data_IF_958414530522
#
_entry.id   IF_958414530522
#
_cell.length_a   1.000
_cell.length_b   1.000
_cell.length_c   1.000
_cell.angle_alpha   90.00
_cell.angle_beta   90.00
_cell.angle_gamma   90.00
#
_symmetry.space_group_name_H-M   'P 1'
#
loop_
_entity.id
_entity.type
_entity.pdbx_description
1 polymer ?
#
# COMPACT_ATOMS: atom_id res chain seq x y z
N UNK A 1 -42.21 23.45 40.23
CA UNK A 1 -42.15 22.91 39.07
C UNK A 1 -43.06 23.20 37.79
N UNK A 2 -42.23 23.96 36.84
CA UNK A 2 -43.05 24.29 35.69
C UNK A 2 -43.22 23.36 34.69
N UNK A 3 -44.20 23.00 34.62
CA UNK A 3 -44.38 21.81 33.83
C UNK A 3 -44.54 22.61 31.69
N UNK A 4 -43.62 22.22 31.40
CA UNK A 4 -43.43 22.62 29.88
C UNK A 4 -44.94 22.59 29.86
N UNK A 5 -44.94 23.78 28.11
CA UNK A 5 -45.84 23.96 27.37
C UNK A 5 -46.00 22.60 26.32
N UNK A 6 -47.28 22.28 25.76
CA UNK A 6 -47.13 21.55 24.38
C UNK A 6 -46.01 21.36 23.42
N UNK A 7 -45.83 23.58 23.14
CA UNK A 7 -44.72 23.58 22.09
C UNK A 7 -43.31 23.03 22.86
N UNK A 8 -43.03 23.57 24.01
CA UNK A 8 -41.76 23.27 24.61
C UNK A 8 -41.45 21.59 24.74
N UNK A 9 -42.42 20.58 24.58
CA UNK A 9 -42.33 19.77 25.05
C UNK A 9 -41.71 19.17 23.64
N UNK A 10 -42.62 19.51 22.13
CA UNK A 10 -42.43 19.06 21.12
C UNK A 10 -41.29 19.73 20.78
N UNK A 11 -40.33 21.24 20.99
CA UNK A 11 -39.35 21.48 20.38
C UNK A 11 -38.07 20.43 21.00
N UNK A 12 -38.29 19.95 22.32
CA UNK A 12 -37.24 19.16 23.25
C UNK A 12 -37.13 17.63 22.27
N UNK A 13 -38.55 17.31 21.93
CA UNK A 13 -38.58 15.72 20.89
C UNK A 13 -37.48 15.95 19.75
N UNK A 14 -38.26 17.56 19.04
CA UNK A 14 -37.26 17.59 17.68
C UNK A 14 -35.85 17.88 17.47
N UNK A 15 -35.54 18.30 18.85
CA UNK A 15 -34.21 18.43 18.99
C UNK A 15 -33.41 17.28 19.88
N UNK A 16 -33.91 16.51 20.36
CA UNK A 16 -33.84 15.17 20.16
C UNK A 16 -33.26 14.14 19.15
N UNK A 17 -34.38 14.89 18.34
CA UNK A 17 -34.32 13.85 16.97
C UNK A 17 -33.23 14.61 16.18
N UNK A 18 -32.71 16.18 15.90
CA UNK A 18 -32.00 16.38 15.29
C UNK A 18 -30.90 16.28 15.69
N UNK A 19 -30.27 15.54 17.11
CA UNK A 19 -29.18 15.64 17.97
C UNK A 19 -28.49 13.92 17.74
N UNK A 20 -30.00 12.99 17.25
CA UNK A 20 -29.78 11.82 16.98
C UNK A 20 -28.92 11.77 15.31
N UNK A 21 -29.80 12.72 14.85
CA UNK A 21 -28.94 13.10 13.39
C UNK A 21 -27.75 13.55 13.27
N UNK A 22 -27.38 14.19 14.11
CA UNK A 22 -25.95 14.96 14.29
C UNK A 22 -24.92 13.63 14.87
N UNK A 23 -25.54 12.64 15.60
CA UNK A 23 -24.69 11.95 16.31
C UNK A 23 -24.41 10.78 15.30
N UNK A 24 -24.84 10.55 14.09
CA UNK A 24 -25.29 9.22 12.98
C UNK A 24 -24.18 9.99 12.19
N UNK A 25 -24.23 11.30 11.90
CA UNK A 25 -23.78 11.59 10.57
C UNK A 25 -21.64 12.27 11.28
N UNK A 26 -21.56 12.13 12.57
CA UNK A 26 -20.64 11.78 12.92
C UNK A 26 -19.93 10.46 12.98
N UNK A 27 -20.84 9.48 13.43
CA UNK A 27 -20.08 8.01 13.07
C UNK A 27 -20.38 8.13 11.58
N UNK A 28 -20.72 8.17 10.57
CA UNK A 28 -20.80 8.09 9.44
C UNK A 28 -19.60 8.76 8.84
N UNK A 29 -19.08 9.92 9.30
CA UNK A 29 -17.57 10.50 8.94
C UNK A 29 -16.19 9.11 9.64
N UNK A 30 -16.75 9.01 10.70
CA UNK A 30 -15.77 8.85 11.38
C UNK A 30 -15.72 6.63 10.81
N UNK A 31 -16.84 6.60 10.16
CA UNK A 31 -16.41 5.35 9.55
C UNK A 31 -15.62 5.62 8.28
N UNK A 32 -15.88 6.12 7.27
CA UNK A 32 -15.55 6.83 6.08
C UNK A 32 -13.96 6.96 6.41
N UNK A 33 -13.64 7.80 7.38
CA UNK A 33 -12.02 8.14 7.76
C UNK A 33 -11.54 6.77 7.91
N UNK A 34 -12.22 5.38 8.51
CA UNK A 34 -11.95 4.34 8.56
C UNK A 34 -11.67 3.51 7.70
N UNK A 35 -12.01 3.69 6.51
CA UNK A 35 -12.53 2.95 5.24
C UNK A 35 -11.00 3.46 4.36
N UNK A 36 -10.56 4.77 4.42
CA UNK A 36 -9.83 5.69 3.70
C UNK A 36 -8.41 5.07 4.45
N UNK A 37 -8.32 4.63 5.75
CA UNK A 37 -7.12 4.32 6.20
C UNK A 37 -6.57 3.01 6.09
N UNK A 38 -7.78 2.22 5.99
CA UNK A 38 -7.78 1.18 5.96
C UNK A 38 -7.07 0.82 4.45
N UNK A 39 -7.43 1.54 3.21
CA UNK A 39 -7.13 1.22 1.97
C UNK A 39 -5.82 1.82 1.85
N UNK A 40 -5.37 2.79 2.53
CA UNK A 40 -3.77 3.25 2.69
C UNK A 40 -2.87 2.51 3.16
N UNK A 41 -3.04 1.60 3.94
CA UNK A 41 -2.84 0.92 4.96
C UNK A 41 -2.55 -0.92 4.16
N UNK A 42 -3.46 -1.32 3.25
CA UNK A 42 -3.53 -2.48 2.17
C UNK A 42 -2.34 -1.94 1.07
N UNK A 43 -2.33 -0.42 0.54
CA UNK A 43 -1.61 0.07 -0.38
C UNK A 43 0.09 0.27 -0.20
N UNK A 44 -0.01 0.60 1.12
CA UNK A 44 1.55 0.67 1.72
C UNK A 44 2.10 -0.63 2.08
N UNK A 45 1.38 -1.58 2.63
CA UNK A 45 1.25 -3.02 2.55
C UNK A 45 1.84 -3.99 1.35
N UNK A 46 1.32 -3.39 0.46
CA UNK A 46 1.42 -4.11 -1.15
C UNK A 46 2.55 -3.17 -1.55
N UNK A 47 3.20 -2.01 -1.60
CA UNK A 47 4.29 -1.52 -2.12
C UNK A 47 5.30 -2.00 -1.17
N UNK A 48 5.29 -1.80 0.19
CA UNK A 48 6.34 -2.84 1.12
C UNK A 48 7.07 -4.14 0.33
N UNK A 49 5.54 -5.22 0.15
CA UNK A 49 5.98 -6.47 -0.18
C UNK A 49 6.18 -6.28 -1.73
N UNK A 50 5.86 -5.50 -2.70
CA UNK A 50 6.64 -5.37 -3.94
C UNK A 50 8.34 -4.87 -3.63
N UNK A 51 8.63 -3.74 -2.89
CA UNK A 51 9.78 -3.46 -2.61
C UNK A 51 11.12 -4.44 -2.33
N UNK A 52 10.11 -5.61 -1.17
CA UNK A 52 11.42 -6.61 -0.73
C UNK A 52 11.02 -7.73 -1.67
N UNK A 53 10.49 -7.73 -3.13
CA UNK A 53 10.92 -8.81 -3.75
C UNK A 53 11.92 -7.92 -4.90
N UNK A 54 11.97 -7.07 -4.81
CA UNK A 54 12.11 -6.29 -5.94
C UNK A 54 14.01 -5.98 -5.56
N UNK A 55 14.11 -6.20 -4.05
CA UNK A 55 15.12 -6.13 -3.09
C UNK A 55 15.87 -7.87 -3.48
N UNK A 56 14.80 -8.49 -3.51
CA UNK A 56 15.69 -10.05 -2.97
C UNK A 56 16.00 -10.31 -4.72
N UNK A 57 15.53 -9.67 -5.38
CA UNK A 57 15.89 -9.77 -6.87
C UNK A 57 17.01 -9.23 -7.47
N UNK A 58 17.11 -8.25 -7.34
CA UNK A 58 18.31 -7.56 -7.54
C UNK A 58 19.84 -8.06 -6.57
N UNK A 59 19.25 -8.78 -5.29
CA UNK A 59 20.51 -9.38 -4.69
C UNK A 59 20.78 -10.50 -5.29
N UNK A 60 20.09 -11.54 -5.71
CA UNK A 60 19.84 -12.68 -6.57
C UNK A 60 20.89 -12.12 -7.76
N UNK A 61 20.28 -11.13 -8.90
CA UNK A 61 20.82 -11.25 -9.32
C UNK A 61 22.61 -10.90 -9.86
N UNK A 62 22.78 -10.12 -8.72
CA UNK A 62 24.50 -9.56 -8.48
C UNK A 62 25.10 -10.86 -7.88
N UNK A 63 24.45 -11.64 -6.80
CA UNK A 63 25.47 -13.00 -6.56
C UNK A 63 25.45 -14.21 -8.02
N UNK A 64 24.22 -14.01 -8.73
CA UNK A 64 24.32 -15.14 -10.14
C UNK A 64 25.41 -13.82 -11.10
N UNK A 65 25.90 -12.68 -10.87
CA UNK A 65 26.58 -12.05 -11.52
C UNK A 65 28.21 -12.39 -11.57
N UNK A 66 28.38 -12.74 -10.02
CA UNK A 66 29.43 -13.05 -9.30
C UNK A 66 29.93 -14.23 -9.68
N UNK A 67 28.80 -15.15 -9.64
CA UNK A 67 29.07 -16.58 -10.15
C UNK A 67 29.39 -17.20 -12.00
N UNK A 68 28.27 -15.84 -12.70
CA UNK A 68 29.14 -15.92 -14.11
C UNK A 68 30.37 -15.51 -14.38
N UNK A 69 31.27 -14.61 -13.51
CA UNK A 69 32.36 -14.20 -13.50
C UNK A 69 33.55 -15.38 -13.29
N UNK A 70 32.98 -16.35 -12.38
CA UNK A 70 33.98 -17.22 -11.54
C UNK A 70 33.28 -18.66 -12.87
N UNK A 71 32.45 -18.73 -13.81
CA UNK A 71 32.09 -19.84 -14.32
C UNK A 71 32.97 -19.23 -16.19
N UNK A 72 33.14 -18.01 -16.03
CA UNK A 72 33.90 -17.52 -17.22
C UNK A 72 35.44 -18.10 -16.95
N UNK A 73 35.97 -17.95 -15.91
CA UNK A 73 37.56 -18.61 -16.08
C UNK A 73 37.82 -19.62 -15.63
N UNK A 74 36.66 -20.48 -14.94
CA UNK A 74 37.01 -21.79 -15.80
C UNK A 74 36.30 -22.72 -16.70
N UNK A 75 35.22 -21.80 -17.59
CA UNK A 75 35.20 -22.05 -18.72
C UNK A 75 36.61 -21.64 -19.56
N UNK A 76 37.20 -20.22 -19.56
CA UNK A 76 38.43 -20.52 -20.31
C UNK A 76 39.23 -21.19 -19.69
N UNK A 77 39.67 -21.68 -18.79
CA UNK A 77 40.73 -22.28 -18.37
C UNK A 77 40.56 -23.81 -19.00
N UNK A 78 38.98 -24.82 -19.09
CA UNK A 78 38.74 -25.54 -19.70
C UNK A 78 39.19 -25.77 -21.36
N UNK A 79 39.03 -24.49 -21.88
CA UNK A 79 39.03 -24.14 -23.28
C UNK A 79 40.99 -24.11 -23.46
N UNK A 80 41.16 -23.61 -23.02
CA UNK A 80 42.81 -23.45 -23.02
C UNK A 80 43.75 -24.85 -22.65
N UNK A 81 42.66 -25.59 -21.98
CA UNK A 81 43.40 -27.21 -21.53
C UNK A 81 42.64 -28.13 -22.57
N UNK A 82 41.68 -28.07 -23.34
CA UNK A 82 41.22 -28.60 -24.60
C UNK A 82 41.67 -28.34 -25.84
N UNK A 83 42.40 -26.85 -26.12
CA UNK A 83 43.42 -26.85 -27.34
C UNK A 83 44.46 -27.27 -26.54
N UNK A 84 45.08 -27.57 -25.93
CA UNK A 84 46.51 -28.43 -25.73
C UNK A 84 46.20 -29.86 -25.52
N UNK A 85 45.34 -30.54 -24.98
CA UNK A 85 45.13 -31.96 -25.22
C UNK A 85 44.79 -31.72 -26.73
N UNK A 86 43.97 -31.53 -27.53
CA UNK A 86 44.16 -31.60 -28.96
C UNK A 86 45.04 -31.23 -29.69
N UNK A 87 45.59 -30.95 -29.06
CA UNK A 87 47.30 -30.11 -29.93
C UNK A 87 47.94 -31.42 -29.41
N UNK A 88 48.21 -32.06 -28.39
CA UNK A 88 49.04 -32.94 -27.99
C UNK A 88 48.79 -34.39 -28.58
N UNK A 89 47.25 -34.79 -28.68
CA UNK A 89 46.84 -35.79 -29.26
C UNK A 89 46.97 -35.84 -30.75
N UNK A 90 47.03 -34.63 -31.24
CA UNK A 90 47.37 -34.56 -33.42
C UNK A 90 48.43 -34.80 -33.42
N UNK A 91 49.73 -34.32 -32.43
CA UNK A 91 51.18 -34.71 -32.37
C UNK A 91 51.16 -35.80 -32.46
N UNK A 92 50.69 -36.69 -31.05
CA UNK A 92 50.49 -38.21 -31.18
C UNK A 92 50.11 -38.88 -32.07
N UNK A 93 49.43 -38.14 -33.02
CA UNK A 93 48.59 -39.19 -34.30
C UNK A 93 49.68 -39.19 -35.21
N UNK A 94 50.13 -38.14 -35.75
CA UNK A 94 50.78 -38.35 -36.85
C UNK A 94 51.99 -38.35 -36.54
N UNK A 95 53.00 -38.60 -35.94
CA UNK A 95 54.44 -38.95 -35.13
C UNK A 95 53.92 -40.85 -35.52
N UNK A 96 54.31 -41.16 -36.90
CA UNK A 96 54.54 -42.83 -37.23
C UNK A 96 55.71 -43.43 -36.25
N UNK A 97 56.51 -42.89 -35.10
CA UNK A 97 57.07 -43.33 -34.16
C UNK A 97 57.02 -43.09 -32.82
N UNK A 98 55.68 -42.76 -32.34
CA UNK A 98 54.95 -42.71 -30.54
C UNK A 98 54.47 -44.10 -30.51
N UNK A 99 54.50 -44.59 -29.83
CA UNK A 99 54.10 -45.93 -29.15
C UNK A 99 52.54 -45.60 -28.58
N UNK A 100 52.24 -46.92 -29.02
CA UNK A 100 50.81 -46.78 -28.84
C UNK A 100 50.22 -46.67 -27.86
N UNK A 101 50.52 -46.47 -26.66
CA UNK A 101 50.46 -46.60 -25.47
C UNK A 101 50.21 -44.70 -24.94
N UNK A 102 51.28 -43.56 -25.95
CA UNK A 102 51.30 -42.64 -25.75
C UNK A 102 50.07 -42.10 -26.46
N UNK A 103 49.31 -43.03 -27.92
CA UNK A 103 48.56 -42.60 -28.43
C UNK A 103 47.34 -42.45 -27.95
N UNK A 104 47.29 -43.82 -27.26
CA UNK A 104 45.62 -44.12 -26.52
C UNK A 104 45.77 -43.16 -25.25
N UNK A 105 46.63 -42.59 -24.42
CA UNK A 105 46.80 -41.70 -23.27
C UNK A 105 46.21 -40.64 -24.25
N UNK A 106 47.14 -40.01 -24.72
CA UNK A 106 46.55 -38.47 -25.27
C UNK A 106 45.14 -38.41 -26.08
N UNK A 107 44.65 -39.72 -26.69
CA UNK A 107 43.03 -39.05 -26.79
C UNK A 107 42.58 -39.17 -25.87
N UNK A 108 42.71 -40.31 -24.22
CA UNK A 108 42.13 -39.98 -23.17
C UNK A 108 42.08 -39.12 -22.56
N UNK A 109 42.88 -38.05 -22.80
CA UNK A 109 42.99 -36.89 -22.10
C UNK A 109 42.21 -35.95 -23.21
N UNK A 110 42.20 -36.05 -23.68
CA UNK A 110 41.35 -35.30 -25.05
C UNK A 110 40.07 -35.42 -24.87
N UNK A 111 39.22 -36.51 -24.59
CA UNK A 111 38.06 -36.97 -23.96
C UNK A 111 37.70 -36.04 -23.16
N UNK A 112 39.05 -36.76 -22.07
CA UNK A 112 38.50 -36.28 -20.68
C UNK A 112 38.52 -34.45 -20.82
N UNK A 113 39.22 -33.51 -21.18
CA UNK A 113 39.50 -32.55 -21.51
C UNK A 113 37.82 -31.78 -21.82
N UNK A 114 37.27 -32.57 -22.84
CA UNK A 114 36.27 -32.26 -23.93
C UNK A 114 35.07 -32.33 -23.18
N UNK A 115 34.89 -33.31 -22.22
CA UNK A 115 33.86 -33.47 -21.43
C UNK A 115 33.83 -31.89 -20.31
N UNK A 116 35.04 -31.89 -19.95
CA UNK A 116 35.03 -30.89 -18.95
C UNK A 116 34.34 -29.33 -19.87
N UNK A 117 35.69 -29.21 -20.70
CA UNK A 117 34.78 -28.03 -21.41
C UNK A 117 33.28 -27.64 -21.57
N UNK A 118 32.53 -29.31 -22.01
CA UNK A 118 31.50 -29.11 -22.45
C UNK A 118 31.05 -28.87 -20.88
N UNK A 119 30.79 -29.21 -19.95
CA UNK A 119 30.01 -29.44 -18.86
C UNK A 119 30.20 -27.45 -18.02
N UNK A 120 31.79 -26.97 -18.11
CA UNK A 120 31.67 -25.74 -17.73
C UNK A 120 30.76 -24.78 -18.81
N UNK A 121 30.71 -25.07 -20.48
CA UNK A 121 29.93 -24.32 -21.17
C UNK A 121 28.65 -24.23 -20.56
N UNK A 122 28.36 -25.41 -20.61
CA UNK A 122 26.26 -25.77 -19.86
C UNK A 122 26.65 -24.90 -18.93
N UNK A 123 27.18 -24.82 -17.80
CA UNK A 123 27.04 -24.09 -16.71
C UNK A 123 27.11 -23.01 -16.69
N UNK A 124 28.19 -22.36 -17.54
CA UNK A 124 28.07 -20.90 -18.06
C UNK A 124 26.72 -20.64 -18.42
N UNK A 125 25.82 -21.02 -19.73
CA UNK A 125 25.03 -20.45 -20.49
C UNK A 125 23.94 -20.89 -19.87
N UNK A 126 23.64 -21.65 -18.43
CA UNK A 126 22.12 -21.88 -17.26
C UNK A 126 22.15 -20.50 -16.96
N UNK A 127 23.55 -20.09 -16.09
CA UNK A 127 23.67 -18.77 -15.46
C UNK A 127 23.25 -17.87 -16.04
N UNK A 128 23.77 -17.79 -17.00
CA UNK A 128 23.31 -16.74 -17.94
C UNK A 128 21.77 -16.55 -18.82
N UNK A 129 21.34 -17.74 -18.74
CA UNK A 129 20.02 -18.00 -18.92
C UNK A 129 18.86 -17.49 -17.84
N UNK A 130 19.65 -17.42 -16.28
CA UNK A 130 19.08 -17.38 -15.27
C UNK A 130 19.04 -15.75 -14.99
N UNK A 131 19.98 -15.22 -15.41
CA UNK A 131 20.44 -13.98 -15.46
C UNK A 131 19.55 -12.78 -16.05
N UNK A 132 19.51 -13.20 -17.43
CA UNK A 132 18.30 -12.74 -17.97
C UNK A 132 17.35 -12.99 -18.05
N UNK A 133 16.28 -14.04 -17.33
CA UNK A 133 15.08 -14.09 -16.26
C UNK A 133 15.17 -13.13 -15.51
N UNK A 134 16.08 -13.08 -14.94
CA UNK A 134 15.78 -12.36 -13.57
C UNK A 134 15.89 -10.78 -13.72
N UNK A 135 16.76 -9.73 -14.84
CA UNK A 135 16.64 -8.89 -15.48
C UNK A 135 15.41 -8.34 -15.54
N UNK A 136 14.64 -9.50 -16.50
CA UNK A 136 13.18 -9.21 -16.55
C UNK A 136 12.22 -9.35 -15.60
N UNK A 137 12.46 -9.75 -14.71
CA UNK A 137 11.73 -10.17 -13.15
C UNK A 137 11.64 -8.77 -12.39
N UNK A 138 12.74 -8.22 -12.41
CA UNK A 138 13.53 -6.88 -11.65
C UNK A 138 12.75 -5.52 -12.81
N UNK A 139 12.63 -5.72 -14.13
CA UNK A 139 11.98 -4.80 -15.09
C UNK A 139 10.34 -4.98 -14.36
N UNK A 140 9.76 -6.03 -14.93
CA UNK A 140 8.56 -6.32 -14.08
C UNK A 140 8.15 -5.45 -13.02
N UNK A 141 8.58 -6.27 -11.80
CA UNK A 141 8.92 -5.47 -10.65
C UNK A 141 8.53 -3.80 -10.19
N UNK A 142 9.98 -3.54 -11.02
CA UNK A 142 10.18 -1.79 -11.24
C UNK A 142 8.83 -1.43 -11.67
N UNK A 143 8.43 -1.79 -12.37
CA UNK A 143 6.96 -1.05 -13.25
C UNK A 143 5.95 -1.32 -12.20
N UNK A 144 5.61 -2.79 -11.62
CA UNK A 144 4.50 -2.65 -10.56
C UNK A 144 4.86 -1.82 -9.47
N UNK A 145 6.08 -1.58 -8.67
CA UNK A 145 6.43 -0.72 -7.68
C UNK A 145 6.49 0.66 -8.10
N UNK A 146 6.32 1.33 -9.11
CA UNK A 146 6.15 2.78 -9.93
C UNK A 146 4.55 2.53 -9.81
N UNK A 147 3.74 1.83 -10.24
CA UNK A 147 2.75 1.39 -10.39
C UNK A 147 1.78 1.75 -9.06
N UNK A 148 2.10 0.84 -8.11
CA UNK A 148 1.04 1.14 -6.62
C UNK A 148 1.55 2.19 -6.36
N UNK A 149 3.28 3.02 -6.35
CA UNK A 149 3.48 4.45 -5.77
C UNK A 149 2.64 5.30 -6.12
N UNK A 150 2.16 5.33 -7.55
CA UNK A 150 1.72 6.20 -8.11
C UNK A 150 0.22 6.11 -7.62
N UNK A 151 -0.20 4.81 -7.45
CA UNK A 151 -1.67 5.32 -7.15
C UNK A 151 -1.39 5.03 -5.74
N UNK A 152 -0.79 4.87 -5.02
CA UNK A 152 -0.87 5.28 -3.56
C UNK A 152 -0.58 7.35 -3.55
N UNK A 153 0.11 7.92 -4.42
CA UNK A 153 0.15 8.95 -4.19
C UNK A 153 -1.17 9.82 -4.57
N UNK A 154 -1.97 9.38 -5.65
CA UNK A 154 -3.23 9.79 -6.02
C UNK A 154 -4.37 9.65 -4.62
N UNK A 155 -4.13 8.19 -4.01
CA UNK A 155 -5.32 7.87 -2.83
C UNK A 155 -4.60 8.80 -2.07
N UNK A 156 -3.67 9.29 -1.38
CA UNK A 156 -3.27 10.63 -0.35
C UNK A 156 -3.32 11.44 -0.70
N UNK A 157 -3.08 12.21 -1.94
CA UNK A 157 -4.21 13.27 -2.44
C UNK A 157 -5.22 13.64 -2.52
N UNK A 158 -6.30 12.17 -2.92
CA UNK A 158 -7.85 12.14 -2.77
C UNK A 158 -8.04 12.39 -1.45
N UNK A 159 -7.32 11.50 -0.43
CA UNK A 159 -7.84 11.62 0.86
C UNK A 159 -7.56 13.18 1.74
N UNK A 160 -6.71 13.52 1.57
CA UNK A 160 -6.49 14.94 1.92
C UNK A 160 -6.97 15.55 1.81
N UNK A 161 -7.75 15.62 0.50
CA UNK A 161 -9.26 16.68 -0.05
C UNK A 161 -10.03 16.34 0.98
N UNK A 162 -10.83 14.66 0.84
CA UNK A 162 -11.41 14.33 1.70
C UNK A 162 -11.17 14.71 3.73
N UNK A 163 -10.61 14.62 3.76
CA UNK A 163 -10.03 14.85 5.08
C UNK A 163 -10.23 16.09 5.70
N UNK A 164 -9.44 17.06 4.81
CA UNK A 164 -9.85 18.97 4.96
C UNK A 164 -11.80 18.97 4.83
N UNK A 165 -12.53 18.25 4.22
CA UNK A 165 -13.98 18.84 4.18
C UNK A 165 -14.67 17.55 4.72
N UNK A 166 -14.14 16.52 5.45
CA UNK A 166 -14.47 15.99 6.98
C UNK A 166 -14.48 16.60 8.21
N UNK A 167 -12.91 17.52 8.22
CA UNK A 167 -12.36 17.99 9.56
C UNK A 167 -13.38 19.43 9.92
N UNK A 168 -14.12 20.04 8.54
CA UNK A 168 -14.68 21.22 8.25
C UNK A 168 -15.90 21.08 9.08
N UNK A 169 -17.07 19.70 8.22
CA UNK A 169 -17.74 19.53 8.92
C UNK A 169 -18.47 18.81 10.18
N UNK A 170 -17.38 17.81 10.54
CA UNK A 170 -17.34 17.78 11.97
C UNK A 170 -16.91 18.78 12.79
N UNK A 171 -16.35 19.68 12.03
CA UNK A 171 -16.29 21.24 13.33
C UNK A 171 -18.10 22.09 13.51
N UNK A 172 -18.29 21.69 12.37
CA UNK A 172 -19.81 22.18 12.13
C UNK A 172 -20.68 21.40 13.08
N UNK A 173 -20.88 19.95 12.74
CA UNK A 173 -21.28 19.09 13.46
C UNK A 173 -21.08 18.93 14.86
N UNK A 174 -20.07 19.61 15.54
CA UNK A 174 -19.57 19.45 17.14
C UNK A 174 -20.38 20.78 17.22
N UNK A 175 -20.02 22.11 16.70
CA UNK A 175 -20.60 23.38 17.29
C UNK A 175 -22.57 22.90 17.20
N UNK A 176 -22.97 22.22 16.59
CA UNK A 176 -24.59 22.02 16.59
C UNK A 176 -24.81 20.55 17.56
N UNK A 177 -24.27 20.11 18.05
CA UNK A 177 -24.33 19.00 18.83
C UNK A 177 -24.14 19.43 20.28
N UNK A 178 -23.20 20.29 20.50
CA UNK A 178 -23.15 21.31 21.45
C UNK A 178 -24.77 22.26 22.25
N UNK A 179 -25.10 22.72 20.92
CA UNK A 179 -26.50 23.53 20.98
C UNK A 179 -27.67 22.34 20.72
N UNK A 180 -27.96 21.35 20.36
CA UNK A 180 -29.08 20.69 20.43
C UNK A 180 -28.79 20.11 22.07
N UNK A 181 -27.64 19.70 22.52
CA UNK A 181 -27.51 19.48 23.72
C UNK A 181 -28.34 19.91 24.79
N UNK A 182 -27.97 21.02 25.01
CA UNK A 182 -28.34 22.15 25.62
C UNK A 182 -30.13 21.98 25.34
N UNK A 183 -30.66 22.17 23.96
CA UNK A 183 -31.85 22.31 23.77
C UNK A 183 -33.04 20.89 24.16
N UNK A 184 -31.96 19.59 24.25
CA UNK A 184 -32.46 18.71 24.85
C UNK A 184 -33.28 18.40 26.82
N UNK A 185 -32.45 19.41 26.93
CA UNK A 185 -32.57 19.56 28.31
C UNK A 185 -34.11 20.31 28.85
N UNK A 186 -35.05 20.16 29.56
CA UNK A 186 -36.57 20.81 29.88
C UNK A 186 -36.45 22.18 30.81
N UNK A 187 -35.46 22.00 31.49
CA UNK A 187 -34.96 22.89 32.48
C UNK A 187 -34.45 24.01 31.45
N UNK A 188 -33.78 23.97 30.55
CA UNK A 188 -33.12 25.00 29.81
C UNK A 188 -34.34 25.77 28.74
N UNK A 189 -35.07 25.19 28.51
CA UNK A 189 -36.38 25.44 27.71
C UNK A 189 -37.49 25.92 28.18
N UNK A 190 -37.33 25.98 29.32
CA UNK A 190 -38.45 26.45 30.38
C UNK A 190 -39.00 27.84 30.09
N UNK A 191 -40.12 28.48 29.57
CA UNK A 191 -40.43 29.49 29.58
C UNK A 191 -40.07 30.13 28.40
N UNK A 192 -39.36 28.87 26.80
CA UNK A 192 -39.26 29.78 26.01
C UNK A 192 -40.07 30.52 24.73
N UNK A 193 -41.58 29.27 25.19
CA UNK A 193 -42.44 29.99 24.63
C UNK A 193 -42.84 31.48 25.32
N UNK A 194 -42.84 31.56 26.03
CA UNK A 194 -43.60 33.17 27.13
C UNK A 194 -42.22 33.98 26.65
N UNK A 195 -41.14 33.84 26.20
CA UNK A 195 -40.12 34.45 25.66
C UNK A 195 -39.49 35.08 27.20
N UNK A 196 -39.36 34.33 28.40
CA UNK A 196 -38.73 34.56 29.50
C UNK A 196 -37.76 33.28 30.27
N UNK A 197 -37.34 32.48 29.46
CA UNK A 197 -36.67 31.66 28.99
C UNK A 197 -35.09 31.73 29.15
N UNK A 198 -34.70 30.95 29.77
CA UNK A 198 -32.87 31.59 29.93
C UNK A 198 -32.17 31.35 28.50
N UNK A 199 -32.38 30.39 27.61
CA UNK A 199 -32.09 30.32 25.93
C UNK A 199 -32.47 31.44 25.56
N UNK A 200 -33.75 31.90 25.73
CA UNK A 200 -34.24 33.28 24.85
C UNK A 200 -33.55 34.65 24.99
N UNK A 201 -33.31 34.84 26.63
CA UNK A 201 -32.36 35.87 27.07
C UNK A 201 -30.67 35.86 27.31
N UNK A 202 -30.43 34.59 27.19
CA UNK A 202 -28.66 34.72 27.59
C UNK A 202 -27.65 33.92 26.50
N UNK A 203 -28.29 32.98 26.02
CA UNK A 203 -27.48 31.83 25.13
C UNK A 203 -27.06 32.51 23.81
N UNK A 204 -26.22 32.19 23.25
CA UNK A 204 -25.04 32.51 22.34
C UNK A 204 -26.07 32.07 20.93
N UNK A 205 -25.32 32.92 19.90
CA UNK A 205 -26.60 33.02 19.08
C UNK A 205 -26.16 31.77 18.41
N UNK A 206 -25.56 30.60 18.12
CA UNK A 206 -25.74 29.22 17.60
C UNK A 206 -27.11 28.79 18.41
N UNK A 207 -27.27 28.54 19.68
CA UNK A 207 -28.14 28.08 20.66
C UNK A 207 -29.46 28.14 20.31
N UNK A 208 -29.54 30.06 20.39
CA UNK A 208 -30.34 30.80 19.95
C UNK A 208 -31.11 30.74 19.13
N UNK A 209 -30.41 30.71 18.00
CA UNK A 209 -31.46 30.07 16.33
C UNK A 209 -31.57 28.52 16.05
N UNK A 210 -30.61 27.47 16.61
CA UNK A 210 -30.93 26.56 16.86
C UNK A 210 -32.65 26.11 17.56
N UNK A 211 -32.93 27.10 18.79
CA UNK A 211 -33.82 27.07 19.35
C UNK A 211 -34.85 27.53 18.67
N UNK A 212 -34.74 28.89 18.40
CA UNK A 212 -35.88 29.13 17.21
C UNK A 212 -36.41 28.31 16.21
N UNK A 213 -35.29 27.37 15.11
CA UNK A 213 -35.48 26.53 14.33
C UNK A 213 -36.43 25.48 15.01
N UNK A 214 -36.59 25.03 16.20
CA UNK A 214 -37.20 23.81 16.80
C UNK A 214 -38.52 24.61 17.16
N UNK A 215 -38.53 25.60 17.19
CA UNK A 215 -39.60 26.49 18.17
C UNK A 215 -40.55 26.68 16.75
N UNK A 216 -40.23 27.20 15.88
CA UNK A 216 -41.01 27.37 14.54
C UNK A 216 -41.26 26.28 13.71
N UNK A 217 -40.50 25.05 13.88
CA UNK A 217 -41.08 24.19 13.93
C UNK A 217 -42.41 23.13 14.51
N UNK A 218 -41.90 23.11 15.71
CA UNK A 218 -42.96 22.55 16.82
C UNK A 218 -43.97 23.49 16.74
N UNK A 219 -44.30 24.67 16.45
CA UNK A 219 -45.32 25.40 16.18
C UNK A 219 -46.31 25.48 14.78
N UNK A 220 -45.33 24.65 13.91
CA UNK A 220 -46.10 24.16 12.37
C UNK A 220 -46.61 22.76 12.50
N UNK A 221 -46.45 22.25 13.66
CA UNK A 221 -46.96 20.58 13.72
C UNK A 221 -48.02 20.69 14.60
N UNK A 222 -48.02 21.40 16.04
CA UNK A 222 -49.33 21.86 16.18
C UNK A 222 -50.03 22.37 16.59
N UNK A 223 -49.93 23.33 15.19
CA UNK A 223 -51.32 24.43 14.55
C UNK A 223 -51.94 23.56 13.23
#
# INVERSE_FOLDING_TARGET
MSSLTAIEKRMVELAQAKLSDCKSQIETIHALVHVSRKSIREAVENLDAVSDTLSATEQEERSIGDEIISLSKEFDEADVQLQLAESKRDEALRDGRQTLVRKTLSQRHFNVAQEHHKIAKQALFRRRARLSHLCRVEMEQKARYEEIAKSLDNMLDETQVEYDLYERELRGLWRRLEAWERLTTPEELGGYEAGVGEIRQCADELVRSSAEEVFSEAQRELN
#
